data_IF_003671985130
#
_entry.id   IF_003671985130
#
_cell.length_a   1.000
_cell.length_b   1.000
_cell.length_c   1.000
_cell.angle_alpha   90.00
_cell.angle_beta   90.00
_cell.angle_gamma   90.00
#
_symmetry.space_group_name_H-M   'P 1'
#
loop_
_entity.id
_entity.type
_entity.pdbx_description
1 polymer ?
#
# COMPACT_ATOMS: atom_id res chain seq x y z
N UNK A 1 -3.34 4.44 6.55
CA UNK A 1 -3.23 3.50 7.70
C UNK A 1 -4.47 3.21 6.98
N UNK A 2 -4.73 1.70 6.90
CA UNK A 2 -6.17 0.93 7.09
C UNK A 2 -5.94 -0.30 7.96
N UNK A 3 -7.06 -0.93 8.48
CA UNK A 3 -6.87 -2.08 8.99
C UNK A 3 -8.02 -3.63 8.09
N UNK A 4 -7.10 -4.12 7.85
CA UNK A 4 -8.17 -5.43 7.40
C UNK A 4 -9.35 -6.00 7.86
N UNK A 5 -9.84 -7.05 7.12
CA UNK A 5 -10.80 -7.87 7.59
C UNK A 5 -10.35 -9.11 9.23
N UNK A 6 -8.85 -8.98 9.11
CA UNK A 6 -8.22 -9.83 9.44
C UNK A 6 -7.79 -9.17 10.84
N UNK A 7 -8.25 -7.79 11.25
CA UNK A 7 -7.02 -7.30 11.99
C UNK A 7 -6.15 -7.01 12.17
N UNK A 8 -5.15 -6.79 10.64
CA UNK A 8 -4.24 -6.41 10.41
C UNK A 8 -3.76 -4.76 9.90
N UNK A 9 -3.21 -3.90 10.58
CA UNK A 9 -2.74 -2.49 9.85
C UNK A 9 -1.51 -2.75 8.91
N UNK A 10 -2.20 -1.79 7.95
CA UNK A 10 -1.23 -1.93 6.90
C UNK A 10 -0.99 -0.02 6.48
N UNK A 11 0.16 -0.25 6.69
CA UNK A 11 1.00 1.36 6.16
C UNK A 11 1.53 1.22 4.97
N UNK A 12 1.24 2.63 4.11
CA UNK A 12 1.83 3.14 2.86
C UNK A 12 2.93 3.78 2.81
N UNK A 13 3.73 4.29 2.43
CA UNK A 13 4.70 5.34 2.18
C UNK A 13 5.34 5.48 1.25
N UNK A 14 5.79 6.57 0.84
CA UNK A 14 6.42 7.07 -0.06
C UNK A 14 7.67 6.27 0.34
N UNK A 15 8.56 5.54 -0.96
CA UNK A 15 9.26 5.02 -0.95
C UNK A 15 10.49 5.01 -2.06
N UNK A 16 11.63 5.84 -2.05
CA UNK A 16 12.96 5.48 -3.20
C UNK A 16 13.18 3.95 -2.90
N UNK A 17 13.47 3.47 -3.57
CA UNK A 17 14.62 1.81 -3.49
C UNK A 17 15.92 2.50 -3.71
N UNK A 18 16.25 3.45 -4.39
CA UNK A 18 17.54 3.77 -5.51
C UNK A 18 18.21 4.92 -4.66
N UNK A 19 18.05 5.88 -3.94
CA UNK A 19 18.05 6.98 -2.94
C UNK A 19 17.43 7.14 -2.19
N UNK A 20 17.86 8.16 -1.32
CA UNK A 20 17.57 8.87 0.24
C UNK A 20 16.95 10.06 -0.59
N UNK A 21 16.78 10.26 -2.09
CA UNK A 21 16.11 11.81 -2.29
C UNK A 21 15.00 11.27 -3.48
N UNK A 22 14.08 12.22 -3.45
CA UNK A 22 12.77 12.09 -4.14
C UNK A 22 13.31 11.97 -5.67
N UNK A 23 12.69 11.26 -6.16
CA UNK A 23 12.83 11.28 -7.80
C UNK A 23 12.13 10.03 -8.31
N UNK A 24 12.35 8.86 -7.63
CA UNK A 24 11.68 7.50 -7.81
C UNK A 24 10.63 6.69 -7.08
N UNK A 25 9.72 7.47 -6.69
CA UNK A 25 8.55 7.09 -5.32
C UNK A 25 7.70 5.87 -6.25
N UNK A 26 7.67 4.87 -4.92
CA UNK A 26 7.42 3.47 -4.99
C UNK A 26 6.17 3.72 -3.86
N UNK A 27 5.42 3.10 -3.77
CA UNK A 27 4.22 2.76 -2.03
C UNK A 27 5.16 1.83 -1.54
N UNK A 28 6.18 2.05 -0.78
CA UNK A 28 6.23 1.15 0.57
C UNK A 28 5.51 0.82 1.64
N UNK A 29 5.82 -0.61 2.24
CA UNK A 29 4.60 -1.15 2.89
C UNK A 29 4.86 -2.04 3.70
N UNK A 30 4.44 -1.79 5.13
CA UNK A 30 4.41 -2.13 6.41
C UNK A 30 3.19 -2.57 6.54
N UNK A 31 3.15 -3.98 7.57
CA UNK A 31 2.06 -4.35 8.53
C UNK A 31 2.87 -4.56 9.90
N UNK A 32 1.03 -4.19 10.66
CA UNK A 32 1.50 -4.09 12.26
C UNK A 32 0.49 -4.94 12.48
N UNK A 33 0.32 -5.65 14.01
CA UNK A 33 -1.12 -6.22 15.07
C UNK A 33 -1.32 -4.88 15.73
N UNK A 34 -0.66 -4.16 16.14
CA UNK A 34 -0.61 -3.20 17.24
C UNK A 34 -0.26 -1.77 17.28
N UNK A 35 -0.09 -1.03 16.27
CA UNK A 35 0.74 -0.24 15.03
C UNK A 35 1.87 0.64 15.71
N UNK A 36 2.44 -0.21 17.05
CA UNK A 36 3.92 0.40 17.16
C UNK A 36 4.91 -0.42 16.64
N UNK A 37 4.89 -2.16 16.51
CA UNK A 37 5.76 -3.04 15.90
C UNK A 37 5.37 -2.97 14.39
N UNK A 38 6.35 -2.91 13.57
CA UNK A 38 5.97 -2.81 11.87
C UNK A 38 6.84 -4.30 11.10
N UNK A 39 6.61 -4.86 10.55
CA UNK A 39 7.15 -5.72 9.37
C UNK A 39 6.89 -5.37 8.33
N UNK A 40 8.28 -5.02 7.74
CA UNK A 40 8.30 -4.85 6.16
C UNK A 40 7.87 -5.86 5.21
N UNK A 41 6.83 -4.97 4.16
CA UNK A 41 6.88 -6.16 3.46
C UNK A 41 7.20 -5.10 2.07
N UNK A 42 7.33 -6.59 0.80
CA UNK A 42 7.30 -5.90 -0.57
C UNK A 42 6.65 -4.87 -0.77
N UNK A 43 7.36 -3.89 -1.35
CA UNK A 43 6.93 -3.05 -2.13
C UNK A 43 5.34 -3.42 -2.93
N UNK A 44 4.72 -2.25 -2.77
CA UNK A 44 3.52 -2.91 -3.27
C UNK A 44 2.82 -2.01 -4.42
N UNK A 45 3.53 -0.59 -4.62
CA UNK A 45 3.63 -0.07 -5.89
C UNK A 45 4.46 0.61 -6.37
N UNK A 46 4.68 0.07 -7.41
CA UNK A 46 6.02 -0.20 -8.43
C UNK A 46 5.71 0.86 -9.44
N UNK A 47 6.70 1.99 -9.64
CA UNK A 47 6.45 3.12 -10.39
C UNK A 47 7.24 2.21 -12.06
N UNK A 48 7.02 2.84 -13.21
CA UNK A 48 7.47 2.39 -14.27
C UNK A 48 8.39 3.48 -14.50
N UNK A 49 9.28 3.34 -15.82
CA UNK A 49 10.94 4.16 -15.82
C UNK A 49 10.02 5.84 -16.29
N UNK A 50 9.01 5.82 -16.65
CA UNK A 50 8.42 7.10 -17.06
C UNK A 50 7.08 7.51 -16.27
N UNK A 51 7.03 6.87 -14.79
CA UNK A 51 6.15 7.39 -13.91
C UNK A 51 6.55 7.60 -12.72
N UNK A 52 5.74 8.59 -10.97
CA UNK A 52 5.98 8.08 -10.31
C UNK A 52 4.56 7.93 -9.48
N UNK A 53 5.02 7.18 -8.21
CA UNK A 53 3.48 6.65 -7.05
C UNK A 53 3.60 7.90 -6.61
N UNK A 54 2.71 9.00 -6.69
CA UNK A 54 2.68 9.82 -5.41
C UNK A 54 1.75 9.35 -4.42
N UNK A 55 1.15 10.38 -3.60
CA UNK A 55 0.67 10.12 -2.36
C UNK A 55 -0.76 10.20 -2.47
N UNK A 56 -1.57 9.06 -1.65
CA UNK A 56 -2.59 8.24 -2.25
C UNK A 56 -3.45 7.86 -0.38
N UNK A 57 -4.40 7.38 -1.01
CA UNK A 57 -5.07 7.26 0.05
C UNK A 57 -5.42 5.32 -0.56
N UNK A 58 -5.96 4.71 0.46
CA UNK A 58 -6.56 3.31 0.26
C UNK A 58 -7.91 3.53 0.95
N UNK A 59 -9.10 1.86 0.73
CA UNK A 59 -10.16 2.28 0.89
C UNK A 59 -10.51 0.79 0.56
N UNK A 60 -11.54 -0.19 1.46
CA UNK A 60 -11.72 -1.07 1.28
C UNK A 60 -13.41 -1.54 0.87
N UNK A 61 -12.72 -2.05 -0.33
CA UNK A 61 -14.70 -1.75 -1.13
C UNK A 61 -15.19 -2.76 -0.83
N UNK A 62 -15.80 -2.94 -0.21
CA UNK A 62 -16.94 -4.35 0.70
C UNK A 62 -17.55 -4.93 -0.57
N UNK A 63 -18.34 -3.70 -0.79
CA UNK A 63 -19.81 -4.37 -2.02
C UNK A 63 -19.13 -4.42 -3.20
N UNK A 64 -17.55 -4.51 -3.60
CA UNK A 64 -17.17 -4.23 -4.92
C UNK A 64 -17.71 -3.19 -6.17
N UNK A 65 -17.92 -1.84 -5.12
CA UNK A 65 -18.78 -0.89 -5.92
C UNK A 65 -17.90 -0.27 -7.13
N UNK A 66 -16.30 -0.68 -7.44
CA UNK A 66 -15.50 -0.29 -8.79
C UNK A 66 -15.77 -1.28 -9.71
N UNK A 67 -16.46 -2.43 -9.04
CA UNK A 67 -16.27 -3.80 -10.14
C UNK A 67 -15.02 -4.47 -10.43
N UNK A 68 -13.63 -3.84 -9.87
CA UNK A 68 -12.29 -4.33 -10.57
C UNK A 68 -12.54 -5.95 -10.04
N UNK A 69 -13.08 -6.18 -8.78
CA UNK A 69 -12.71 -7.61 -7.96
C UNK A 69 -14.24 -9.00 -8.52
N UNK A 70 -14.49 -9.15 -9.91
CA UNK A 70 -15.34 -10.11 -10.28
C UNK A 70 -15.15 -11.32 -9.44
N UNK A 71 -16.03 -12.30 -8.38
CA UNK A 71 -15.73 -13.26 -7.94
C UNK A 71 -14.58 -13.26 -7.07
N UNK A 72 -14.38 -12.06 -5.83
CA UNK A 72 -13.60 -12.52 -4.92
C UNK A 72 -14.86 -12.24 -3.73
N UNK A 73 -14.49 -12.97 -2.46
CA UNK A 73 -15.23 -13.03 -0.91
C UNK A 73 -14.29 -12.43 -0.60
N UNK A 74 -14.83 -10.82 -0.21
CA UNK A 74 -13.75 -10.19 1.49
C UNK A 74 -13.35 -11.05 2.87
#
# INVERSE_FOLDING_TARGET
>A
CFVDSNGTWHLYYQYNPTDTVAGNQHWGHATSRDLYHWENQKIALFATEDSQIFSGSAVIDVNNTSGFFPNQTN
#
